data_IF_737416745835
#
_entry.id   IF_737416745835
#
_cell.length_a   1.000
_cell.length_b   1.000
_cell.length_c   1.000
_cell.angle_alpha   90.00
_cell.angle_beta   90.00
_cell.angle_gamma   90.00
#
_symmetry.space_group_name_H-M   'P 1'
#
loop_
_entity.id
_entity.type
_entity.pdbx_description
1 polymer ?
2 polymer ?
3 polymer ?
4 water ?
#
loop_
_entity_poly.entity_id
_entity_poly.type
_entity_poly.pdbx_seq_one_letter_code
_entity_poly.pdbx_strand_id
2 'polydeoxyribonucleotide' '(DG)(DA)(DA)(DT)(DC)(DA)(DC)(DA)(DA)(DG)(DT)(DG)(DA)(DT)(DT)(DA)(DG)(DC)' ?
3 'polydeoxyribonucleotide' '(DC)(DT)(DA)(DA)(DT)(DC)(DA)(DC)(DT)(DT)(DG)(DT)(DG)(DA)(DT)(DT)(DC)(DG)' ?
#
# COMPACT_ATOMS: atom_id res chain seq x y z
N UNK A 4 3.02 -27.00 -3.76
CA UNK A 4 2.50 -25.69 -4.25
C UNK A 4 2.93 -24.53 -3.34
N UNK A 5 4.24 -24.34 -3.25
CA UNK A 5 4.82 -23.06 -2.92
C UNK A 5 4.21 -22.07 -3.91
N UNK A 6 4.47 -22.31 -5.20
CA UNK A 6 3.77 -21.62 -6.30
C UNK A 6 2.27 -21.73 -6.12
N UNK A 7 1.58 -20.67 -6.45
CA UNK A 7 0.22 -20.48 -6.00
C UNK A 7 -0.06 -19.00 -6.05
N UNK A 8 -1.03 -18.61 -6.87
CA UNK A 8 -1.28 -17.22 -7.16
C UNK A 8 -2.48 -16.71 -6.41
N UNK A 9 -3.00 -15.58 -6.87
CA UNK A 9 -4.14 -14.97 -6.26
C UNK A 9 -5.32 -14.90 -7.20
N UNK A 10 -6.50 -14.96 -6.62
CA UNK A 10 -7.71 -14.54 -7.25
C UNK A 10 -7.98 -13.14 -6.65
N UNK A 11 -8.77 -12.31 -7.31
CA UNK A 11 -9.11 -10.99 -6.73
C UNK A 11 -10.58 -10.92 -6.36
N UNK A 12 -10.86 -10.14 -5.33
CA UNK A 12 -12.18 -10.07 -4.78
C UNK A 12 -12.39 -8.65 -4.24
N UNK A 13 -13.63 -8.20 -4.22
CA UNK A 13 -13.93 -6.82 -3.89
C UNK A 13 -14.58 -6.78 -2.51
N UNK A 14 -13.97 -6.07 -1.58
CA UNK A 14 -14.44 -6.08 -0.18
C UNK A 14 -14.81 -4.67 0.32
N UNK A 15 -15.64 -4.64 1.36
CA UNK A 15 -16.14 -3.38 1.94
C UNK A 15 -15.01 -2.42 2.15
N UNK A 16 -15.09 -1.27 1.48
CA UNK A 16 -14.10 -0.22 1.63
C UNK A 16 -13.78 0.08 3.09
N UNK A 17 -14.79 0.08 3.96
CA UNK A 17 -14.55 0.47 5.35
C UNK A 17 -13.67 -0.55 6.07
N UNK A 18 -13.87 -1.82 5.75
CA UNK A 18 -13.02 -2.89 6.30
C UNK A 18 -11.63 -2.83 5.68
N UNK A 19 -11.57 -2.65 4.37
CA UNK A 19 -10.30 -2.50 3.67
C UNK A 19 -9.47 -1.40 4.29
N UNK A 20 -10.11 -0.28 4.60
CA UNK A 20 -9.44 0.87 5.20
C UNK A 20 -8.85 0.50 6.55
N UNK A 21 -9.62 -0.18 7.36
CA UNK A 21 -9.14 -0.62 8.66
C UNK A 21 -7.87 -1.43 8.49
N UNK A 22 -7.88 -2.35 7.54
CA UNK A 22 -6.71 -3.20 7.30
C UNK A 22 -5.53 -2.41 6.72
N UNK A 23 -5.81 -1.59 5.72
CA UNK A 23 -4.82 -0.68 5.17
C UNK A 23 -4.05 0.07 6.29
N UNK A 24 -4.78 0.62 7.27
CA UNK A 24 -4.13 1.36 8.38
C UNK A 24 -3.23 0.42 9.15
N UNK A 25 -3.83 -0.67 9.63
CA UNK A 25 -3.17 -1.60 10.53
C UNK A 25 -1.91 -2.19 9.93
N UNK A 26 -1.98 -2.61 8.66
CA UNK A 26 -0.82 -3.22 7.98
C UNK A 26 0.26 -2.22 7.69
N UNK A 27 -0.08 -0.94 7.71
CA UNK A 27 0.91 0.11 7.57
C UNK A 27 1.55 0.39 8.91
N UNK A 28 0.72 0.70 9.91
CA UNK A 28 1.19 0.89 11.29
C UNK A 28 2.11 -0.23 11.67
N UNK A 29 1.56 -1.43 11.68
CA UNK A 29 2.30 -2.63 12.02
C UNK A 29 2.65 -3.36 10.71
N UNK A 30 3.16 -4.56 10.80
CA UNK A 30 3.65 -5.24 9.60
C UNK A 30 2.54 -5.65 8.63
N UNK A 31 2.94 -6.16 7.45
CA UNK A 31 2.03 -6.91 6.59
C UNK A 31 1.56 -6.14 5.38
N UNK A 32 0.71 -6.80 4.59
CA UNK A 32 0.04 -6.17 3.48
C UNK A 32 -1.37 -6.73 3.37
N UNK A 33 -2.15 -6.18 2.45
CA UNK A 33 -3.56 -6.52 2.37
C UNK A 33 -3.80 -8.03 2.06
N UNK A 34 -3.19 -8.53 0.98
CA UNK A 34 -3.30 -9.95 0.62
C UNK A 34 -3.03 -10.82 1.81
N UNK A 35 -1.91 -10.57 2.45
CA UNK A 35 -1.51 -11.30 3.63
C UNK A 35 -2.65 -11.39 4.63
N UNK A 36 -3.31 -10.26 4.88
CA UNK A 36 -4.42 -10.23 5.82
C UNK A 36 -5.58 -11.07 5.31
N UNK A 37 -5.88 -10.95 4.02
CA UNK A 37 -6.98 -11.69 3.41
C UNK A 37 -6.72 -13.19 3.40
N UNK A 38 -5.48 -13.57 3.16
CA UNK A 38 -5.11 -14.98 3.11
C UNK A 38 -5.34 -15.62 4.45
N UNK A 39 -5.00 -14.89 5.50
CA UNK A 39 -5.15 -15.41 6.84
C UNK A 39 -6.61 -15.37 7.23
N UNK A 40 -7.26 -14.25 6.96
CA UNK A 40 -8.68 -14.08 7.29
C UNK A 40 -9.50 -15.22 6.69
N UNK A 41 -9.27 -15.50 5.42
CA UNK A 41 -10.07 -16.51 4.71
C UNK A 41 -9.80 -17.93 5.21
N UNK A 42 -8.53 -18.25 5.47
CA UNK A 42 -8.19 -19.58 5.97
C UNK A 42 -8.81 -19.83 7.33
N UNK A 43 -8.84 -18.81 8.17
CA UNK A 43 -9.46 -18.93 9.48
C UNK A 43 -10.98 -19.15 9.36
N UNK A 44 -11.60 -18.46 8.41
CA UNK A 44 -13.03 -18.62 8.13
C UNK A 44 -13.33 -20.04 7.66
N UNK A 45 -12.46 -20.57 6.81
CA UNK A 45 -12.64 -21.92 6.28
C UNK A 45 -12.43 -22.95 7.37
N UNK A 46 -11.44 -22.72 8.22
CA UNK A 46 -11.16 -23.65 9.33
C UNK A 46 -12.27 -23.63 10.36
N UNK A 47 -12.88 -22.45 10.52
CA UNK A 47 -13.92 -22.26 11.51
C UNK A 47 -15.25 -22.84 11.00
N UNK A 48 -15.52 -22.67 9.69
CA UNK A 48 -16.85 -22.95 9.14
C UNK A 48 -16.92 -24.15 8.17
N UNK A 49 -15.87 -24.39 7.40
CA UNK A 49 -15.85 -25.56 6.51
C UNK A 49 -14.46 -26.16 6.43
N UNK A 50 -13.96 -26.65 7.55
CA UNK A 50 -12.60 -27.16 7.65
C UNK A 50 -12.39 -28.48 6.90
N UNK A 51 -13.48 -29.21 6.65
CA UNK A 51 -13.38 -30.48 5.96
C UNK A 51 -13.19 -30.30 4.46
N UNK A 52 -13.20 -29.03 4.01
CA UNK A 52 -12.96 -28.71 2.61
C UNK A 52 -11.52 -28.30 2.33
N UNK A 53 -10.69 -28.28 3.38
CA UNK A 53 -9.27 -27.95 3.22
C UNK A 53 -8.46 -29.13 2.72
N UNK B 4 -27.21 5.08 4.01
CA UNK B 4 -27.94 3.88 4.55
C UNK B 4 -26.92 2.87 5.19
N UNK B 5 -27.13 1.58 4.96
CA UNK B 5 -26.13 0.56 5.29
C UNK B 5 -25.22 0.23 4.07
N UNK B 6 -25.16 1.16 3.11
CA UNK B 6 -24.47 0.90 1.85
C UNK B 6 -23.00 1.26 1.97
N UNK B 7 -22.16 0.55 1.21
CA UNK B 7 -20.75 0.66 1.36
C UNK B 7 -20.04 0.27 0.06
N UNK B 8 -19.20 1.16 -0.43
CA UNK B 8 -18.40 0.87 -1.61
C UNK B 8 -17.44 -0.24 -1.33
N UNK B 9 -16.76 -0.70 -2.37
CA UNK B 9 -15.85 -1.82 -2.24
C UNK B 9 -14.48 -1.45 -2.68
N UNK B 10 -13.52 -2.29 -2.32
CA UNK B 10 -12.15 -2.09 -2.68
C UNK B 10 -11.56 -3.45 -3.08
N UNK B 11 -10.95 -3.50 -4.26
CA UNK B 11 -10.45 -4.78 -4.78
C UNK B 11 -9.29 -5.25 -3.96
N UNK B 12 -9.22 -6.57 -3.74
CA UNK B 12 -8.12 -7.16 -3.02
C UNK B 12 -7.71 -8.50 -3.63
N UNK B 13 -6.44 -8.87 -3.47
CA UNK B 13 -5.93 -10.19 -3.83
C UNK B 13 -6.15 -11.20 -2.69
N UNK B 14 -6.35 -12.48 -3.06
CA UNK B 14 -6.44 -13.56 -2.06
C UNK B 14 -5.93 -14.88 -2.63
N UNK B 15 -5.20 -15.62 -1.80
CA UNK B 15 -4.91 -17.03 -2.03
C UNK B 15 -5.97 -17.64 -2.94
N UNK B 16 -5.54 -18.17 -4.08
CA UNK B 16 -6.47 -18.64 -5.11
C UNK B 16 -7.13 -19.98 -4.76
N UNK B 17 -6.44 -20.80 -3.98
CA UNK B 17 -7.01 -22.09 -3.55
C UNK B 17 -8.12 -21.89 -2.55
N UNK B 18 -7.93 -20.96 -1.63
CA UNK B 18 -8.95 -20.67 -0.63
C UNK B 18 -10.17 -20.04 -1.28
N UNK B 19 -9.94 -19.14 -2.23
CA UNK B 19 -11.02 -18.58 -3.01
C UNK B 19 -11.82 -19.70 -3.69
N UNK B 20 -11.10 -20.66 -4.30
CA UNK B 20 -11.75 -21.72 -5.08
C UNK B 20 -12.61 -22.60 -4.20
N UNK B 21 -12.15 -22.87 -2.99
CA UNK B 21 -12.97 -23.61 -2.02
C UNK B 21 -14.31 -22.86 -1.78
N UNK B 22 -14.24 -21.54 -1.64
CA UNK B 22 -15.43 -20.74 -1.44
C UNK B 22 -16.27 -20.67 -2.70
N UNK B 23 -15.61 -20.46 -3.83
CA UNK B 23 -16.32 -20.42 -5.10
C UNK B 23 -17.12 -21.70 -5.29
N UNK B 24 -16.44 -22.84 -5.15
CA UNK B 24 -17.09 -24.16 -5.27
C UNK B 24 -18.22 -24.35 -4.29
N UNK B 25 -18.00 -23.98 -3.04
CA UNK B 25 -19.00 -24.23 -2.01
C UNK B 25 -20.22 -23.33 -2.18
N UNK B 26 -20.02 -22.05 -2.48
CA UNK B 26 -21.14 -21.13 -2.72
C UNK B 26 -21.95 -21.53 -3.96
N UNK B 27 -21.28 -22.15 -4.93
CA UNK B 27 -21.94 -22.62 -6.15
C UNK B 27 -23.03 -23.60 -5.85
N UNK B 28 -22.76 -24.51 -4.91
CA UNK B 28 -23.69 -25.59 -4.57
C UNK B 28 -25.04 -25.05 -4.16
N UNK B 29 -25.03 -23.97 -3.38
CA UNK B 29 -26.26 -23.29 -2.99
C UNK B 29 -26.43 -21.95 -3.75
N UNK B 30 -26.80 -20.90 -3.04
CA UNK B 30 -27.15 -19.64 -3.69
C UNK B 30 -26.01 -18.65 -3.72
N UNK B 31 -25.19 -18.66 -2.66
CA UNK B 31 -24.32 -17.55 -2.33
C UNK B 31 -23.29 -17.14 -3.37
N UNK B 32 -22.61 -16.04 -3.09
CA UNK B 32 -21.51 -15.55 -3.91
C UNK B 32 -20.23 -15.52 -3.09
N UNK B 33 -19.08 -15.39 -3.76
CA UNK B 33 -17.82 -15.36 -3.05
C UNK B 33 -17.66 -14.07 -2.23
N UNK B 34 -18.15 -12.94 -2.75
CA UNK B 34 -17.98 -11.67 -2.07
C UNK B 34 -18.56 -11.71 -0.65
N UNK B 35 -19.78 -12.18 -0.54
CA UNK B 35 -20.45 -12.27 0.73
C UNK B 35 -19.57 -12.89 1.77
N UNK B 36 -18.88 -13.96 1.40
CA UNK B 36 -18.11 -14.75 2.34
C UNK B 36 -16.82 -14.03 2.71
N UNK B 37 -16.21 -13.38 1.72
CA UNK B 37 -15.01 -12.59 1.94
C UNK B 37 -15.27 -11.44 2.91
N UNK B 38 -16.32 -10.68 2.66
CA UNK B 38 -16.70 -9.62 3.58
C UNK B 38 -16.87 -10.20 4.99
N UNK B 39 -17.46 -11.39 5.09
CA UNK B 39 -17.69 -12.00 6.38
C UNK B 39 -16.37 -12.43 7.02
N UNK B 40 -15.48 -13.01 6.21
CA UNK B 40 -14.18 -13.47 6.73
C UNK B 40 -13.31 -12.30 7.22
N UNK B 41 -13.26 -11.24 6.42
CA UNK B 41 -12.51 -10.04 6.76
C UNK B 41 -13.02 -9.44 8.08
N UNK B 42 -14.33 -9.45 8.26
CA UNK B 42 -14.93 -8.85 9.42
C UNK B 42 -14.63 -9.67 10.67
N UNK B 43 -14.87 -10.97 10.58
CA UNK B 43 -14.56 -11.84 11.70
C UNK B 43 -13.09 -11.78 12.07
N UNK B 44 -12.24 -11.51 11.07
CA UNK B 44 -10.83 -11.27 11.30
C UNK B 44 -10.61 -9.97 12.10
N UNK B 45 -11.31 -8.92 11.70
CA UNK B 45 -11.14 -7.63 12.35
C UNK B 45 -11.71 -7.64 13.76
N UNK B 46 -12.83 -8.32 13.96
CA UNK B 46 -13.40 -8.44 15.29
C UNK B 46 -12.46 -9.23 16.21
N UNK B 47 -11.80 -10.25 15.65
CA UNK B 47 -10.89 -11.10 16.42
C UNK B 47 -9.58 -10.42 16.75
N UNK B 48 -9.05 -9.65 15.81
CA UNK B 48 -7.70 -9.08 15.94
C UNK B 48 -7.68 -7.56 16.20
N UNK B 49 -8.76 -6.88 15.84
CA UNK B 49 -8.79 -5.42 15.93
C UNK B 49 -10.15 -4.96 16.40
N UNK B 50 -10.63 -5.54 17.50
CA UNK B 50 -12.04 -5.42 17.91
C UNK B 50 -12.55 -3.98 18.05
N UNK B 51 -11.66 -3.06 18.45
CA UNK B 51 -12.04 -1.68 18.72
C UNK B 51 -11.90 -0.77 17.49
N UNK B 52 -11.57 -1.35 16.35
CA UNK B 52 -11.43 -0.57 15.12
C UNK B 52 -12.70 -0.60 14.31
N UNK B 53 -13.67 -1.43 14.70
CA UNK B 53 -14.92 -1.49 13.95
C UNK B 53 -16.14 -1.47 14.87
N UNK C 2 5.99 17.83 -20.34
CA UNK C 2 6.28 16.99 -21.56
C UNK C 2 7.23 15.84 -21.25
N UNK C 3 8.29 16.13 -20.49
CA UNK C 3 9.12 15.07 -19.95
C UNK C 3 8.36 14.33 -18.84
N UNK C 4 7.54 15.07 -18.09
CA UNK C 4 6.64 14.45 -17.13
C UNK C 4 5.76 13.47 -17.83
N UNK C 5 5.13 13.92 -18.91
CA UNK C 5 4.24 13.09 -19.69
C UNK C 5 4.96 11.84 -20.26
N UNK C 6 5.87 12.03 -21.22
CA UNK C 6 6.37 10.91 -22.00
C UNK C 6 7.16 9.91 -21.18
N UNK C 7 7.86 10.38 -20.16
CA UNK C 7 8.73 9.49 -19.38
C UNK C 7 7.93 8.72 -18.33
N UNK C 8 8.58 7.79 -17.65
CA UNK C 8 7.90 6.88 -16.74
C UNK C 8 8.43 6.91 -15.33
N UNK C 9 8.77 5.72 -14.81
CA UNK C 9 9.13 5.57 -13.41
C UNK C 9 10.59 5.32 -13.22
N UNK C 10 11.06 5.59 -12.03
CA UNK C 10 12.35 5.16 -11.58
C UNK C 10 12.18 4.75 -10.12
N UNK C 11 13.19 4.11 -9.56
CA UNK C 11 13.11 3.75 -8.16
C UNK C 11 14.32 4.22 -7.39
N UNK C 12 14.09 4.53 -6.13
CA UNK C 12 15.12 4.97 -5.26
C UNK C 12 14.78 4.41 -3.89
N UNK C 13 15.80 4.14 -3.08
CA UNK C 13 15.60 3.61 -1.74
C UNK C 13 15.78 4.72 -0.70
N UNK C 14 14.72 5.00 0.05
CA UNK C 14 14.77 6.05 1.07
C UNK C 14 14.80 5.46 2.48
N UNK C 15 15.11 6.30 3.45
CA UNK C 15 15.15 5.86 4.84
C UNK C 15 13.84 5.23 5.20
N UNK C 16 13.90 4.00 5.67
CA UNK C 16 12.71 3.24 6.05
C UNK C 16 11.84 3.98 7.09
N UNK C 17 12.47 4.73 7.99
CA UNK C 17 11.72 5.45 9.02
C UNK C 17 10.89 6.60 8.42
N UNK C 18 11.40 7.24 7.37
CA UNK C 18 10.64 8.25 6.64
C UNK C 18 9.54 7.60 5.82
N UNK C 19 9.88 6.50 5.17
CA UNK C 19 8.95 5.75 4.35
C UNK C 19 7.77 5.23 5.21
N UNK C 20 8.08 4.79 6.43
CA UNK C 20 7.06 4.30 7.34
C UNK C 20 6.07 5.40 7.66
N UNK C 21 6.58 6.61 7.85
CA UNK C 21 5.75 7.75 8.11
C UNK C 21 4.78 7.96 6.96
N UNK C 22 5.31 7.95 5.74
CA UNK C 22 4.50 8.14 4.54
C UNK C 22 3.48 7.01 4.36
N UNK C 23 3.84 5.80 4.77
CA UNK C 23 2.93 4.66 4.68
C UNK C 23 1.75 4.84 5.60
N UNK C 24 2.00 5.10 6.87
CA UNK C 24 0.91 5.42 7.78
C UNK C 24 0.03 6.50 7.18
N UNK C 25 0.66 7.56 6.70
CA UNK C 25 -0.07 8.74 6.27
C UNK C 25 -0.94 8.45 5.05
N UNK C 26 -0.34 7.89 4.00
CA UNK C 26 -1.11 7.55 2.82
C UNK C 26 -2.21 6.53 3.16
N UNK C 27 -1.99 5.74 4.20
CA UNK C 27 -3.01 4.80 4.65
C UNK C 27 -4.18 5.52 5.29
N UNK C 28 -3.90 6.30 6.33
CA UNK C 28 -4.96 7.06 7.02
C UNK C 28 -5.70 7.97 6.06
N UNK C 29 -4.96 8.82 5.39
CA UNK C 29 -5.54 9.74 4.42
C UNK C 29 -5.23 9.19 3.06
N UNK C 30 -5.59 9.91 2.02
CA UNK C 30 -5.55 9.30 0.68
C UNK C 30 -4.13 9.03 0.18
N UNK C 31 -4.00 8.89 -1.14
CA UNK C 31 -2.72 8.90 -1.80
C UNK C 31 -1.96 7.59 -1.71
N UNK C 32 -0.70 7.65 -2.07
CA UNK C 32 0.18 6.52 -1.99
C UNK C 32 1.63 6.98 -1.97
N UNK C 33 2.52 6.05 -1.73
CA UNK C 33 3.90 6.40 -1.51
C UNK C 33 4.49 7.18 -2.70
N UNK C 34 4.25 6.70 -3.91
CA UNK C 34 4.89 7.28 -5.09
C UNK C 34 4.55 8.78 -5.27
N UNK C 35 3.30 9.14 -5.04
CA UNK C 35 2.82 10.49 -5.34
C UNK C 35 3.32 11.48 -4.30
N UNK C 36 3.63 10.99 -3.12
CA UNK C 36 4.30 11.81 -2.10
C UNK C 36 5.75 12.01 -2.48
N UNK C 37 6.40 10.95 -2.93
CA UNK C 37 7.79 11.04 -3.36
C UNK C 37 7.89 12.05 -4.49
N UNK C 38 6.99 11.95 -5.46
CA UNK C 38 6.97 12.85 -6.60
C UNK C 38 6.89 14.29 -6.15
N UNK C 39 6.02 14.54 -5.17
CA UNK C 39 5.79 15.88 -4.64
C UNK C 39 6.95 16.35 -3.78
N UNK C 40 7.40 15.50 -2.88
CA UNK C 40 8.57 15.85 -2.04
C UNK C 40 9.73 16.24 -2.94
N UNK C 41 9.91 15.51 -4.03
CA UNK C 41 11.02 15.73 -4.93
C UNK C 41 10.82 17.00 -5.71
N UNK C 42 9.62 17.21 -6.24
CA UNK C 42 9.33 18.41 -7.01
C UNK C 42 9.56 19.66 -6.17
N UNK C 43 9.10 19.64 -4.91
CA UNK C 43 9.24 20.81 -4.05
C UNK C 43 10.71 21.10 -3.73
N UNK C 44 11.50 20.04 -3.57
CA UNK C 44 12.96 20.19 -3.35
C UNK C 44 13.60 20.87 -4.54
N UNK C 45 13.28 20.38 -5.74
CA UNK C 45 13.79 20.96 -6.98
C UNK C 45 13.31 22.42 -7.16
N UNK C 46 12.05 22.69 -6.81
CA UNK C 46 11.53 24.05 -6.90
C UNK C 46 12.21 24.96 -5.85
N UNK C 47 12.59 24.37 -4.71
CA UNK C 47 13.36 25.07 -3.67
C UNK C 47 14.84 25.30 -4.07
N UNK C 48 15.59 24.22 -4.24
CA UNK C 48 17.07 24.30 -4.43
C UNK C 48 17.54 24.40 -5.89
N UNK C 49 16.75 23.87 -6.82
CA UNK C 49 17.17 23.76 -8.22
C UNK C 49 16.12 24.30 -9.21
N UNK C 50 15.57 25.48 -8.94
CA UNK C 50 14.38 25.95 -9.67
C UNK C 50 14.59 26.21 -11.17
N UNK C 51 15.83 26.28 -11.63
CA UNK C 51 16.10 26.42 -13.07
C UNK C 51 15.88 25.13 -13.85
N UNK C 52 15.63 24.03 -13.13
CA UNK C 52 15.46 22.71 -13.74
C UNK C 52 13.99 22.37 -14.03
N UNK C 53 13.08 23.17 -13.46
CA UNK C 53 11.64 23.01 -13.72
C UNK C 53 11.03 24.28 -14.32
N UNK D 7 16.31 -0.58 11.07
CA UNK D 7 15.61 0.01 9.88
C UNK D 7 16.61 0.70 8.95
N UNK D 8 16.69 0.21 7.72
CA UNK D 8 17.59 0.79 6.73
C UNK D 8 16.82 1.57 5.71
N UNK D 9 16.61 0.97 4.54
CA UNK D 9 16.01 1.67 3.42
C UNK D 9 14.80 0.93 2.89
N UNK D 10 13.93 1.67 2.20
CA UNK D 10 12.78 1.08 1.53
C UNK D 10 12.74 1.59 0.11
N UNK D 11 12.55 0.70 -0.85
CA UNK D 11 12.44 1.11 -2.26
C UNK D 11 11.14 1.85 -2.49
N UNK D 12 11.21 2.98 -3.20
CA UNK D 12 10.01 3.70 -3.63
C UNK D 12 10.15 4.07 -5.08
N UNK D 13 9.01 4.23 -5.75
CA UNK D 13 8.98 4.71 -7.11
C UNK D 13 8.91 6.23 -7.15
N UNK D 14 9.41 6.81 -8.24
CA UNK D 14 9.34 8.26 -8.47
C UNK D 14 9.31 8.52 -9.95
N UNK D 15 8.83 9.69 -10.33
CA UNK D 15 8.86 10.11 -11.72
C UNK D 15 10.30 10.07 -12.25
N UNK D 16 10.47 9.51 -13.43
CA UNK D 16 11.77 9.40 -14.03
C UNK D 16 12.29 10.77 -14.49
N UNK D 17 11.38 11.70 -14.79
CA UNK D 17 11.81 13.04 -15.23
C UNK D 17 12.39 13.87 -14.06
N UNK D 18 11.85 13.70 -12.86
CA UNK D 18 12.41 14.36 -11.65
C UNK D 18 13.69 13.66 -11.19
N UNK D 19 13.61 12.33 -11.07
CA UNK D 19 14.79 11.51 -10.80
C UNK D 19 15.95 11.93 -11.68
N UNK D 20 15.71 12.02 -12.98
CA UNK D 20 16.76 12.44 -13.94
C UNK D 20 17.39 13.76 -13.59
N UNK D 21 16.55 14.74 -13.23
CA UNK D 21 17.06 16.06 -12.85
C UNK D 21 18.07 15.93 -11.71
N UNK D 22 17.70 15.15 -10.70
CA UNK D 22 18.58 14.91 -9.57
C UNK D 22 19.77 14.11 -10.00
N UNK D 23 19.56 13.17 -10.91
CA UNK D 23 20.64 12.31 -11.36
C UNK D 23 21.72 13.12 -12.06
N UNK D 24 21.30 14.02 -12.94
CA UNK D 24 22.23 14.86 -13.68
C UNK D 24 22.98 15.81 -12.76
N UNK D 25 22.27 16.39 -11.81
CA UNK D 25 22.83 17.43 -10.94
C UNK D 25 23.85 16.88 -9.95
N UNK D 26 23.51 15.76 -9.32
CA UNK D 26 24.40 15.12 -8.36
C UNK D 26 25.64 14.57 -9.05
N UNK D 27 25.51 14.22 -10.33
CA UNK D 27 26.66 13.83 -11.14
C UNK D 27 27.55 15.03 -11.44
N UNK D 28 26.94 16.15 -11.82
CA UNK D 28 27.69 17.37 -12.16
C UNK D 28 28.35 17.93 -10.93
N UNK D 29 27.54 18.41 -10.01
CA UNK D 29 28.02 18.90 -8.73
C UNK D 29 27.96 17.76 -7.71
N UNK D 30 28.16 18.06 -6.43
CA UNK D 30 28.30 17.01 -5.40
C UNK D 30 27.07 16.11 -5.20
N UNK D 31 27.29 14.96 -4.56
CA UNK D 31 26.20 14.17 -3.97
C UNK D 31 25.84 12.91 -4.73
N UNK D 32 24.83 12.21 -4.22
CA UNK D 32 24.21 11.13 -4.96
C UNK D 32 22.69 11.29 -4.90
N UNK D 33 21.97 10.46 -5.64
CA UNK D 33 20.50 10.57 -5.71
C UNK D 33 19.80 10.24 -4.39
N UNK D 34 20.17 9.12 -3.77
CA UNK D 34 19.53 8.70 -2.51
C UNK D 34 19.55 9.80 -1.45
N UNK D 35 20.70 10.45 -1.27
CA UNK D 35 20.86 11.49 -0.26
C UNK D 35 19.87 12.63 -0.48
N UNK D 36 19.74 13.03 -1.73
CA UNK D 36 18.82 14.09 -2.11
C UNK D 36 17.39 13.68 -1.84
N UNK D 37 17.05 12.47 -2.27
CA UNK D 37 15.70 11.96 -2.12
C UNK D 37 15.33 11.87 -0.65
N UNK D 38 16.29 11.50 0.19
CA UNK D 38 16.07 11.44 1.62
C UNK D 38 15.88 12.82 2.21
N UNK D 39 16.65 13.78 1.70
CA UNK D 39 16.55 15.17 2.15
C UNK D 39 15.23 15.78 1.75
N UNK D 40 14.84 15.55 0.51
CA UNK D 40 13.57 16.06 0.02
C UNK D 40 12.45 15.50 0.87
N UNK D 41 12.45 14.18 1.05
CA UNK D 41 11.39 13.48 1.79
C UNK D 41 11.31 14.03 3.18
N UNK D 42 12.47 14.19 3.81
CA UNK D 42 12.54 14.68 5.17
C UNK D 42 12.01 16.10 5.24
N UNK D 43 12.37 16.91 4.26
CA UNK D 43 11.94 18.29 4.24
C UNK D 43 10.45 18.38 3.94
N UNK D 44 9.96 17.49 3.08
CA UNK D 44 8.53 17.41 2.80
C UNK D 44 7.76 17.13 4.09
N UNK D 45 8.25 16.17 4.86
CA UNK D 45 7.59 15.75 6.07
C UNK D 45 7.59 16.84 7.14
N UNK D 46 8.72 17.55 7.28
CA UNK D 46 8.83 18.66 8.27
C UNK D 46 7.89 19.79 7.91
N UNK D 47 7.68 19.98 6.61
CA UNK D 47 6.83 21.02 6.11
C UNK D 47 5.35 20.71 6.34
N UNK D 48 4.93 19.50 5.96
CA UNK D 48 3.51 19.15 5.87
C UNK D 48 3.05 18.21 6.97
N UNK D 49 3.97 17.45 7.54
CA UNK D 49 3.64 16.51 8.62
C UNK D 49 4.60 16.69 9.76
N UNK D 50 4.63 17.89 10.34
CA UNK D 50 5.71 18.28 11.23
C UNK D 50 5.77 17.44 12.53
N UNK D 51 4.60 17.05 13.04
CA UNK D 51 4.51 16.33 14.31
C UNK D 51 4.96 14.86 14.19
N UNK D 52 4.98 14.34 12.97
CA UNK D 52 5.64 13.06 12.70
C UNK D 52 7.13 13.28 12.83
N UNK D 53 7.89 12.22 13.06
CA UNK D 53 9.29 12.34 13.51
C UNK D 53 9.47 13.50 14.52
#
# INVERSE_FOLDING_TARGET
MAKKDIMGDKTVRVRADLHHIIKIETAKNGGNVKEVMDQALEEYIRKYLPDKL
MAKKDIMGDKTVRVRADLHHIIKIETAKNGGNVKEVMDQALEEYIRKYLPDKL
MAKKDIMGDKTVRVRADLHHIIKIETAKNGGNVKEVMDQALEEYIRKYLPDKL
MAKKDIMGDKTVRVRADLHHIIKIETAKNGGNVKEVMDQALEEYIRKYLPDKL
#
